data_IF_744381103274
#
_entry.id   IF_744381103274
#
_cell.length_a   1.000
_cell.length_b   1.000
_cell.length_c   1.000
_cell.angle_alpha   90.00
_cell.angle_beta   90.00
_cell.angle_gamma   90.00
#
_symmetry.space_group_name_H-M   'P 1'
#
loop_
_entity.id
_entity.type
_entity.pdbx_description
1 polymer ?
#
# COMPACT_ATOMS: atom_id res chain seq x y z
N UNK A 1 22.59 -2.57 6.66
CA UNK A 1 22.76 -1.10 7.04
C UNK A 1 21.34 -0.84 6.75
N UNK A 2 21.10 0.59 6.71
CA UNK A 2 19.66 0.92 6.17
C UNK A 2 19.56 1.09 4.84
N UNK A 3 20.43 1.44 4.01
CA UNK A 3 20.49 1.40 2.48
C UNK A 3 20.19 0.03 2.18
N UNK A 4 20.79 -0.95 2.99
CA UNK A 4 20.62 -2.49 2.43
C UNK A 4 19.12 -2.66 2.47
N UNK A 5 18.41 -2.73 3.51
CA UNK A 5 16.73 -2.68 3.88
C UNK A 5 16.20 -1.91 3.27
N UNK A 6 16.57 -0.69 2.38
CA UNK A 6 15.28 0.01 1.81
C UNK A 6 15.40 -0.97 0.25
N UNK A 7 16.89 -1.22 -0.66
CA UNK A 7 17.34 -2.04 -1.57
C UNK A 7 16.24 -3.09 -1.59
N UNK A 8 16.03 -3.59 -0.31
CA UNK A 8 15.72 -5.05 -0.25
C UNK A 8 14.25 -4.78 -0.17
N UNK A 9 13.53 -3.84 0.29
CA UNK A 9 12.30 -3.46 0.26
C UNK A 9 11.50 -3.32 -0.68
N UNK A 10 12.53 -2.45 -1.80
CA UNK A 10 12.28 -1.98 -3.35
C UNK A 10 12.02 -3.50 -3.99
N UNK A 11 12.75 -3.84 -4.06
CA UNK A 11 13.34 -5.35 -4.63
C UNK A 11 11.82 -6.07 -4.12
N UNK A 12 11.38 -6.96 -3.03
CA UNK A 12 10.27 -7.58 -2.74
C UNK A 12 9.07 -7.27 -2.56
N UNK A 13 9.27 -5.87 -2.74
CA UNK A 13 7.47 -5.45 -2.48
C UNK A 13 7.15 -4.73 -3.99
N UNK A 14 7.96 -4.31 -4.90
CA UNK A 14 8.09 -3.22 -6.18
C UNK A 14 8.26 -4.04 -6.95
N UNK A 15 10.19 -4.45 -7.08
CA UNK A 15 10.70 -5.23 -8.61
C UNK A 15 9.65 -6.41 -8.69
N UNK A 16 9.82 -7.31 -7.86
CA UNK A 16 9.42 -8.49 -7.86
C UNK A 16 7.92 -8.70 -8.51
N UNK A 17 7.30 -7.99 -8.40
CA UNK A 17 5.70 -8.11 -8.34
C UNK A 17 4.97 -7.26 -9.74
N UNK A 18 5.95 -5.94 -9.98
CA UNK A 18 5.60 -5.23 -11.03
C UNK A 18 6.53 -5.65 -12.07
N UNK A 19 7.91 -6.12 -11.87
CA UNK A 19 9.06 -5.19 -12.74
C UNK A 19 9.73 -4.22 -12.69
N UNK A 20 10.71 -4.19 -13.48
CA UNK A 20 11.61 -2.69 -13.46
C UNK A 20 10.99 -2.00 -14.43
N UNK A 21 10.37 -0.60 -13.63
CA UNK A 21 9.97 0.82 -14.59
C UNK A 21 11.07 1.24 -15.67
N UNK A 22 10.13 1.50 -16.84
CA UNK A 22 11.12 2.54 -17.94
C UNK A 22 11.35 3.86 -17.49
N UNK A 23 10.42 4.42 -16.47
CA UNK A 23 11.09 5.85 -15.91
C UNK A 23 9.88 5.62 -14.76
N UNK A 24 11.03 5.99 -13.50
CA UNK A 24 10.22 6.67 -11.96
C UNK A 24 10.37 8.40 -12.09
N UNK A 25 9.78 8.90 -11.52
CA UNK A 25 9.39 9.77 -11.57
C UNK A 25 9.43 9.94 -9.70
N UNK A 26 10.18 10.91 -9.33
CA UNK A 26 10.52 11.21 -8.15
C UNK A 26 10.22 12.60 -7.74
N UNK A 27 10.18 13.06 -6.63
CA UNK A 27 10.34 14.77 -5.79
C UNK A 27 11.90 14.84 -5.82
N UNK A 28 12.22 15.93 -5.10
CA UNK A 28 13.86 15.84 -5.11
C UNK A 28 14.44 16.10 -3.71
N UNK A 29 13.55 15.21 -2.57
CA UNK A 29 14.02 14.89 -1.60
C UNK A 29 15.82 14.25 -1.63
N UNK A 30 16.56 14.09 -0.65
CA UNK A 30 17.48 13.82 -0.01
C UNK A 30 17.59 11.63 -0.64
N UNK A 31 16.54 11.22 -0.08
CA UNK A 31 16.43 10.23 -0.96
C UNK A 31 16.61 9.52 -1.72
N UNK A 32 16.19 10.18 -3.10
CA UNK A 32 15.58 10.22 -4.26
C UNK A 32 16.82 10.83 -5.12
N UNK A 33 17.34 11.36 -4.24
CA UNK A 33 18.83 12.21 -4.78
C UNK A 33 20.34 11.28 -4.32
N UNK A 34 19.99 10.71 -3.98
CA UNK A 34 20.79 9.63 -2.75
C UNK A 34 22.10 8.92 -3.79
N UNK A 35 23.01 8.34 -3.69
CA UNK A 35 23.99 7.29 -4.09
C UNK A 35 23.29 5.88 -4.36
N UNK A 36 22.53 5.64 -3.39
CA UNK A 36 21.53 4.10 -3.44
C UNK A 36 20.97 4.42 -4.65
N UNK A 37 20.19 5.29 -4.36
CA UNK A 37 18.74 5.82 -5.55
C UNK A 37 19.51 6.21 -7.02
N UNK A 38 20.86 6.40 -7.24
CA UNK A 38 21.34 6.95 -8.01
C UNK A 38 21.96 5.09 -8.93
N UNK A 39 22.61 4.65 -7.82
CA UNK A 39 23.13 3.25 -8.72
C UNK A 39 21.72 2.27 -8.91
N UNK A 40 20.66 2.06 -7.67
CA UNK A 40 19.80 1.51 -8.01
C UNK A 40 19.27 1.80 -9.68
N UNK A 41 18.95 3.66 -10.33
CA UNK A 41 18.74 3.81 -11.08
C UNK A 41 19.30 3.16 -12.87
N UNK A 42 21.09 2.91 -12.63
CA UNK A 42 22.18 2.76 -13.01
C UNK A 42 21.74 0.72 -13.54
N UNK A 43 21.51 0.19 -12.32
CA UNK A 43 21.60 -1.36 -12.42
C UNK A 43 20.14 -1.88 -12.83
N UNK A 44 19.03 -0.81 -12.96
CA UNK A 44 17.81 -1.27 -13.85
C UNK A 44 18.32 -0.48 -15.36
N UNK A 45 18.86 0.22 -15.73
CA UNK A 45 18.89 0.73 -17.13
C UNK A 45 18.43 1.80 -17.34
N UNK A 46 17.76 2.55 -16.32
CA UNK A 46 16.65 3.67 -15.92
C UNK A 46 17.44 5.18 -15.59
N UNK A 47 16.84 6.11 -16.05
CA UNK A 47 17.42 7.63 -15.46
C UNK A 47 16.42 7.78 -14.65
N UNK A 48 17.15 8.55 -13.57
CA UNK A 48 16.37 9.03 -12.76
C UNK A 48 15.65 10.10 -13.47
N UNK A 49 14.31 10.42 -13.19
CA UNK A 49 13.49 11.65 -13.40
C UNK A 49 12.90 12.08 -12.50
N UNK A 50 13.63 13.23 -11.76
CA UNK A 50 13.38 14.33 -11.09
C UNK A 50 12.37 15.50 -11.63
N UNK A 51 10.99 15.30 -10.44
CA UNK A 51 9.93 16.40 -10.60
C UNK A 51 10.86 18.08 -10.91
N UNK A 52 10.14 18.96 -11.67
CA UNK A 52 10.99 20.54 -10.94
C UNK A 52 10.01 20.98 -9.77
N UNK A 53 10.62 21.45 -8.86
CA UNK A 53 10.15 22.41 -7.61
C UNK A 53 8.87 23.38 -8.43
N UNK A 54 7.84 23.03 -8.22
CA UNK A 54 6.61 23.20 -8.88
C UNK A 54 6.08 23.13 -10.19
N UNK A 55 5.77 21.56 -10.35
CA UNK A 55 5.18 20.31 -11.50
C UNK A 55 4.09 20.12 -10.51
N UNK A 56 3.02 20.68 -9.99
CA UNK A 56 2.10 20.16 -9.62
C UNK A 56 1.22 19.19 -9.95
N UNK A 57 1.19 18.97 -11.26
CA UNK A 57 1.33 18.32 -12.37
C UNK A 57 1.58 16.85 -12.40
N UNK A 58 2.66 16.33 -12.00
CA UNK A 58 3.53 15.28 -12.35
C UNK A 58 3.62 14.66 -11.29
N UNK A 59 3.75 15.25 -9.71
CA UNK A 59 3.59 14.98 -7.99
C UNK A 59 2.09 14.25 -7.75
N UNK A 60 1.39 16.11 -8.53
CA UNK A 60 0.35 15.82 -7.70
C UNK A 60 -0.58 14.85 -7.67
N UNK A 61 -0.44 13.66 -9.12
CA UNK A 61 -0.82 12.28 -9.02
C UNK A 61 -0.82 11.45 -8.05
N UNK A 62 0.75 11.41 -7.62
CA UNK A 62 0.93 10.27 -6.47
C UNK A 62 1.01 11.59 -4.67
N UNK A 63 0.98 12.87 -4.77
CA UNK A 63 0.58 13.67 -3.66
C UNK A 63 -0.84 12.76 -3.08
N UNK A 64 -1.69 13.20 -4.41
CA UNK A 64 -3.51 12.81 -4.29
C UNK A 64 -3.50 11.00 -3.26
N UNK A 65 -2.75 10.66 -4.26
CA UNK A 65 -2.43 8.83 -3.58
C UNK A 65 -1.78 8.27 -2.53
N UNK A 66 -1.10 9.25 -2.21
CA UNK A 66 -0.08 9.27 -0.71
C UNK A 66 -1.20 9.90 0.25
N UNK A 67 -1.92 10.84 0.13
CA UNK A 67 -2.96 11.15 0.46
C UNK A 67 -3.96 10.57 1.39
N UNK A 68 -4.68 9.90 0.00
CA UNK A 68 -5.67 8.77 0.25
C UNK A 68 -5.49 7.79 1.10
N UNK A 69 -3.99 7.30 0.94
CA UNK A 69 -3.43 6.10 1.91
C UNK A 69 -3.06 6.49 3.11
N UNK A 70 -2.65 7.94 3.62
CA UNK A 70 -2.70 8.09 4.69
C UNK A 70 -3.61 8.16 5.73
N UNK A 71 -5.01 8.70 5.12
CA UNK A 71 -6.31 8.90 5.41
C UNK A 71 -7.19 7.20 5.65
N UNK A 72 -6.34 6.51 4.38
CA UNK A 72 -6.96 4.74 4.91
C UNK A 72 -6.08 3.94 6.50
N UNK A 73 -4.74 4.87 6.49
CA UNK A 73 -3.77 4.17 7.62
C UNK A 73 -4.57 4.82 8.89
N UNK A 74 -4.98 6.24 8.98
CA UNK A 74 -5.06 7.12 10.29
C UNK A 74 -6.56 6.30 10.49
N UNK A 75 -7.62 6.25 9.32
CA UNK A 75 -8.48 5.47 10.08
C UNK A 75 -8.40 4.51 10.52
N UNK A 76 -7.94 3.75 9.80
CA UNK A 76 -7.16 2.02 10.16
C UNK A 76 -7.10 2.14 11.36
N UNK A 77 -5.45 2.68 11.89
CA UNK A 77 -5.57 3.35 13.32
C UNK A 77 -6.56 3.23 14.38
N UNK A 78 -7.06 4.40 14.21
CA UNK A 78 -8.27 5.04 14.91
C UNK A 78 -9.12 3.77 15.41
N UNK A 79 -10.05 3.31 14.68
CA UNK A 79 -10.74 2.26 14.23
C UNK A 79 -10.70 0.90 14.58
N UNK A 80 -9.94 0.39 13.91
CA UNK A 80 -9.39 -0.85 14.20
C UNK A 80 -8.92 -1.78 15.20
N UNK A 81 -8.45 -1.51 16.26
CA UNK A 81 -7.52 -1.66 17.07
C UNK A 81 -7.98 -1.80 18.34
N UNK A 82 -8.42 -3.13 19.36
CA UNK A 82 -8.73 -3.46 20.46
C UNK A 82 -7.58 -3.18 21.39
N UNK A 83 -6.64 -3.61 20.85
CA UNK A 83 -5.13 -3.08 21.41
C UNK A 83 -4.50 -1.92 21.31
N UNK A 84 -5.37 -0.73 22.10
CA UNK A 84 -5.11 0.29 22.11
C UNK A 84 -3.72 0.44 23.14
N UNK A 85 -3.15 1.03 23.44
CA UNK A 85 -1.94 1.39 23.94
C UNK A 85 -2.55 2.10 24.69
N UNK A 86 -2.29 2.71 26.36
CA UNK A 86 -2.72 3.60 26.79
C UNK A 86 -2.95 5.28 26.45
N UNK A 87 -2.34 5.44 25.56
CA UNK A 87 -2.45 6.83 24.45
C UNK A 87 -3.56 6.32 23.18
N UNK A 88 -4.29 5.24 23.44
CA UNK A 88 -5.74 5.57 22.94
C UNK A 88 -5.22 4.97 21.04
N UNK A 89 -3.73 4.57 21.03
CA UNK A 89 -3.55 4.59 19.36
C UNK A 89 -2.70 3.51 18.94
N UNK A 90 -2.63 2.57 17.85
CA UNK A 90 -1.89 1.23 17.74
C UNK A 90 -0.41 1.79 17.20
N UNK A 91 0.53 1.70 17.98
CA UNK A 91 1.97 1.86 17.22
C UNK A 91 2.30 1.73 15.88
N UNK A 92 2.03 -0.20 15.83
CA UNK A 92 2.48 -1.23 15.13
C UNK A 92 1.25 -1.20 13.66
N UNK A 93 1.27 -0.13 13.04
CA UNK A 93 0.24 -0.31 11.52
C UNK A 93 1.11 -0.81 10.43
N UNK A 94 2.29 -0.41 10.89
CA UNK A 94 3.28 -1.61 9.34
C UNK A 94 2.10 -3.08 9.15
N UNK A 95 1.84 -3.77 10.51
CA UNK A 95 1.00 -5.07 10.39
C UNK A 95 -0.20 -5.02 9.52
N UNK A 96 -0.71 -3.79 9.15
CA UNK A 96 -1.87 -3.76 8.83
C UNK A 96 -1.56 -3.29 7.62
N UNK A 97 -0.63 -3.30 6.83
CA UNK A 97 -0.61 -2.70 5.28
C UNK A 97 -1.34 -3.89 4.37
N UNK A 98 -1.01 -5.42 4.59
CA UNK A 98 -1.20 -6.45 3.53
C UNK A 98 -2.66 -6.15 3.65
N UNK A 99 -3.55 -5.70 5.07
CA UNK A 99 -5.62 -5.54 4.74
C UNK A 99 -5.25 -4.13 3.93
N UNK A 100 -4.98 -3.25 4.16
CA UNK A 100 -5.00 -2.26 3.34
C UNK A 100 -4.80 -1.97 2.35
N UNK A 101 -3.70 -2.30 1.80
CA UNK A 101 -3.37 -2.98 0.15
C UNK A 101 -4.16 -3.50 -0.37
N UNK A 102 -4.95 -5.15 0.14
CA UNK A 102 -6.19 -5.45 -0.20
C UNK A 102 -7.07 -4.78 -0.72
N UNK A 103 -7.92 -3.90 0.37
CA UNK A 103 -8.66 -3.07 0.33
C UNK A 103 -8.72 -1.55 -0.36
N UNK A 104 -7.80 -1.57 -0.84
CA UNK A 104 -7.11 -0.24 -1.55
C UNK A 104 -7.42 -1.12 -3.38
N UNK A 105 -6.97 -1.71 -3.23
CA UNK A 105 -6.89 -2.89 -4.65
C UNK A 105 -8.26 -3.09 -5.42
N UNK A 106 -9.03 -3.24 -4.15
CA UNK A 106 -10.55 -4.24 -4.61
C UNK A 106 -11.48 -2.78 -4.13
N UNK A 107 -11.51 -1.87 -3.61
CA UNK A 107 -12.27 -0.81 -3.75
C UNK A 107 -12.11 -0.26 -5.44
N UNK A 108 -14.21 0.56 -5.87
CA UNK A 108 -13.87 1.25 -6.82
C UNK A 108 -13.09 2.76 -6.60
N UNK A 109 -12.60 3.14 -7.63
CA UNK A 109 -12.49 4.43 -7.13
C UNK A 109 -13.17 5.33 -8.33
N UNK A 110 -13.67 6.47 -7.43
CA UNK A 110 -14.60 7.15 -8.20
C UNK A 110 -14.40 8.01 -9.48
N UNK A 111 -12.52 8.04 -9.65
CA UNK A 111 -12.57 8.65 -10.92
C UNK A 111 -12.35 7.87 -11.83
N UNK A 112 -12.32 6.50 -12.24
CA UNK A 112 -12.06 5.14 -12.90
C UNK A 112 -13.38 4.34 -13.05
N UNK A 113 -14.20 4.48 -12.19
CA UNK A 113 -15.26 3.75 -12.29
C UNK A 113 -15.08 1.96 -11.64
N UNK A 114 -13.90 2.04 -11.82
CA UNK A 114 -13.54 0.17 -11.83
C UNK A 114 -12.52 0.54 -10.35
N UNK A 115 -12.14 -0.83 -9.93
CA UNK A 115 -11.44 -1.44 -8.68
C UNK A 115 -9.63 -1.15 -9.66
N UNK A 116 -8.84 -0.71 -8.71
CA UNK A 116 -7.03 -0.99 -9.39
C UNK A 116 -6.59 -2.38 -9.44
N UNK A 117 -7.54 -3.76 -9.13
CA UNK A 117 -6.99 -4.57 -9.41
C UNK A 117 -7.62 -5.23 -11.02
N UNK A 118 -8.79 -4.27 -11.40
CA UNK A 118 -8.88 -4.67 -12.65
C UNK A 118 -8.90 -3.73 -13.37
N UNK A 119 -8.16 -2.98 -13.65
CA UNK A 119 -7.31 -1.96 -14.39
C UNK A 119 -5.25 -2.83 -14.45
N UNK A 120 -5.11 -3.03 -13.38
CA UNK A 120 -3.53 -3.35 -13.78
C UNK A 120 -3.80 -5.10 -14.07
N UNK A 121 -4.48 -5.89 -13.50
CA UNK A 121 -4.56 -7.30 -13.87
C UNK A 121 -5.44 -8.11 -14.26
N UNK A 122 -6.81 -6.84 -14.91
CA UNK A 122 -7.26 -7.29 -15.39
C UNK A 122 -9.07 -8.38 -14.75
N UNK A 123 -8.89 -8.25 -13.43
CA UNK A 123 -9.12 -9.31 -12.23
C UNK A 123 -9.36 -8.96 -10.92
N UNK A 124 -10.38 -9.20 -9.86
CA UNK A 124 -10.61 -8.66 -8.42
C UNK A 124 -10.06 -10.36 -8.20
N UNK A 125 -9.03 -10.30 -7.13
CA UNK A 125 -8.87 -11.15 -6.32
C UNK A 125 -9.70 -11.67 -5.34
N UNK A 126 -10.06 -13.14 -5.32
CA UNK A 126 -11.77 -13.62 -4.36
C UNK A 126 -10.72 -12.62 -2.91
N UNK A 127 -12.21 -12.29 -2.34
CA UNK A 127 -11.75 -11.48 -0.94
C UNK A 127 -12.07 -13.20 -0.13
N UNK A 128 -11.04 -13.21 1.15
CA UNK A 128 -11.53 -14.10 2.04
C UNK A 128 -13.29 -14.06 2.84
N UNK A 129 -13.69 -12.66 2.19
CA UNK A 129 -15.30 -12.81 2.73
C UNK A 129 -16.09 -13.58 1.68
N UNK A 130 -15.82 -13.81 0.37
CA UNK A 130 -16.27 -14.29 -0.78
C UNK A 130 -16.30 -15.87 -0.41
N UNK A 131 -15.42 -16.38 0.07
CA UNK A 131 -15.03 -17.94 0.23
C UNK A 131 -15.32 -18.34 1.90
N UNK A 132 -15.47 -17.62 2.74
CA UNK A 132 -15.97 -18.01 3.93
C UNK A 132 -17.17 -19.26 4.18
N UNK A 133 -16.46 -19.60 4.64
CA UNK A 133 -17.48 -21.93 4.99
C UNK A 133 -18.36 -21.34 6.32
N UNK A 134 -19.14 -20.94 6.08
CA UNK A 134 -20.67 -20.49 7.14
C UNK A 134 -21.08 -21.91 8.11
N UNK A 135 -20.50 -22.82 7.43
CA UNK A 135 -20.26 -23.86 7.96
C UNK A 135 -18.87 -24.89 9.23
N UNK A 136 -18.16 -23.88 9.82
CA UNK A 136 -16.96 -23.97 10.38
C UNK A 136 -17.94 -23.43 11.61
N UNK A 137 -17.49 -24.75 12.49
CA UNK A 137 -18.05 -25.10 14.04
C UNK A 137 -17.25 -24.69 15.07
N UNK A 138 -15.99 -24.60 14.30
CA UNK A 138 -14.83 -24.07 15.28
C UNK A 138 -13.66 -23.54 14.25
N UNK A 139 -13.50 -21.87 14.70
CA UNK A 139 -12.52 -21.01 14.28
C UNK A 139 -11.13 -20.98 15.09
N UNK A 140 -10.01 -21.18 14.83
CA UNK A 140 -8.81 -21.00 15.55
C UNK A 140 -8.26 -20.07 15.82
N UNK A 141 -8.82 -19.26 16.78
CA UNK A 141 -8.74 -17.88 17.17
C UNK A 141 -7.63 -16.80 16.47
N UNK A 142 -6.94 -17.56 16.02
CA UNK A 142 -5.83 -16.63 15.27
C UNK A 142 -6.15 -16.34 13.81
N UNK A 143 -7.08 -17.35 13.03
CA UNK A 143 -8.24 -17.11 11.90
C UNK A 143 -9.03 -15.78 12.13
N UNK A 144 -9.90 -16.36 13.19
CA UNK A 144 -10.73 -15.08 13.16
C UNK A 144 -10.11 -13.70 13.76
N UNK A 145 -8.95 -13.90 14.09
CA UNK A 145 -8.59 -12.28 14.29
C UNK A 145 -8.19 -11.83 12.62
N UNK A 146 -7.51 -12.23 12.01
CA UNK A 146 -7.49 -12.22 10.47
C UNK A 146 -8.81 -11.70 9.56
N UNK A 147 -9.69 -12.34 10.27
CA UNK A 147 -11.62 -12.37 9.61
C UNK A 147 -11.58 -10.49 9.82
N UNK A 148 -11.20 -10.43 11.32
CA UNK A 148 -11.62 -9.14 11.90
C UNK A 148 -11.00 -7.44 11.21
N UNK A 149 -10.01 -8.22 11.24
CA UNK A 149 -8.64 -7.55 10.45
C UNK A 149 -9.32 -6.48 9.22
N UNK A 150 -9.47 -7.64 8.32
CA UNK A 150 -10.16 -7.54 6.72
C UNK A 150 -11.70 -6.76 6.75
N UNK A 151 -12.61 -7.35 7.51
CA UNK A 151 -13.80 -6.98 7.87
C UNK A 151 -13.88 -4.99 7.65
N UNK A 152 -12.97 -4.67 8.60
CA UNK A 152 -12.49 -3.51 9.82
C UNK A 152 -11.96 -2.46 8.35
N UNK A 153 -10.48 -3.36 7.74
CA UNK A 153 -9.92 -2.78 6.71
C UNK A 153 -11.17 -2.21 5.28
N UNK A 154 -11.81 -3.14 5.12
CA UNK A 154 -13.36 -2.78 3.82
C UNK A 154 -13.73 -1.42 4.20
N UNK A 155 -14.21 -1.40 5.45
CA UNK A 155 -15.31 -0.46 6.06
C UNK A 155 -14.74 0.84 6.23
N UNK A 156 -13.36 0.98 5.76
CA UNK A 156 -12.53 2.40 6.20
C UNK A 156 -11.62 2.38 4.77
N UNK A 157 -11.86 1.43 3.97
CA UNK A 157 -10.95 1.89 2.15
C UNK A 157 -11.61 2.71 1.09
N UNK A 158 -12.93 2.28 1.87
CA UNK A 158 -13.89 3.09 1.02
C UNK A 158 -14.30 4.67 1.03
N UNK A 159 -14.21 5.62 0.33
CA UNK A 159 -15.04 6.51 -0.16
C UNK A 159 -15.51 7.20 -1.47
#
# INVERSE_FOLDING_TARGET
TPADNTALLIWNRVVSWTGIFTNIISDRDSKFTSALWTNLHQLFGTKPSLSTAYHPQTDGLAEKMIQTLEDMVRRLCAYCLESKDCDAFTHDWCTLFPALELAYKTSIHASTNQTPAILEKGCNPKLPHDSWRKDLIEIHPTAASFKGMLEKARKHAVR
#
